data_IF_497771426364
#
_entry.id   IF_497771426364
#
_cell.length_a   1.000
_cell.length_b   1.000
_cell.length_c   1.000
_cell.angle_alpha   90.00
_cell.angle_beta   90.00
_cell.angle_gamma   90.00
#
_symmetry.space_group_name_H-M   'P 1'
#
loop_
_entity.id
_entity.type
_entity.pdbx_description
1 polymer ?
#
# COMPACT_ATOMS: atom_id res chain seq x y z
N UNK A 1 12.79 33.99 -18.73
CA UNK A 1 12.96 32.51 -18.75
C UNK A 1 14.02 32.10 -18.01
N UNK A 2 14.89 32.66 -18.32
CA UNK A 2 16.67 31.57 -17.46
C UNK A 2 16.42 31.29 -15.82
N UNK A 3 15.37 32.03 -15.04
CA UNK A 3 15.17 31.47 -13.83
C UNK A 3 13.91 29.89 -14.27
N UNK A 4 13.31 30.12 -14.90
CA UNK A 4 11.95 28.61 -14.74
C UNK A 4 13.03 27.92 -15.33
N UNK A 5 14.39 27.55 -16.18
CA UNK A 5 15.32 26.63 -16.72
C UNK A 5 15.78 26.01 -15.73
N UNK A 6 16.24 27.03 -14.71
CA UNK A 6 16.76 26.70 -13.30
C UNK A 6 16.13 26.20 -12.00
N UNK A 7 15.23 26.25 -12.40
CA UNK A 7 14.00 25.80 -11.21
C UNK A 7 13.02 24.87 -11.59
N UNK A 8 12.66 23.96 -12.66
CA UNK A 8 11.45 23.78 -13.64
C UNK A 8 11.35 22.36 -12.18
N UNK A 9 12.40 21.77 -11.61
CA UNK A 9 12.27 20.88 -10.57
C UNK A 9 11.11 20.83 -9.76
N UNK A 10 11.27 21.94 -9.30
CA UNK A 10 10.31 22.59 -8.15
C UNK A 10 8.68 22.61 -8.44
N UNK A 11 8.49 23.97 -9.58
CA UNK A 11 7.32 23.77 -9.94
C UNK A 11 6.79 22.08 -10.64
N UNK A 12 7.43 21.21 -11.16
CA UNK A 12 7.59 20.19 -11.34
C UNK A 12 6.80 18.86 -10.27
N UNK A 13 7.79 19.07 -9.39
CA UNK A 13 7.13 18.59 -7.55
C UNK A 13 5.95 19.01 -7.97
N UNK A 14 5.48 20.37 -7.15
CA UNK A 14 4.28 20.55 -7.11
C UNK A 14 3.11 20.29 -7.97
N UNK A 15 3.35 20.58 -8.99
CA UNK A 15 2.11 20.26 -10.04
C UNK A 15 2.25 18.37 -10.17
N UNK A 16 3.03 17.51 -10.04
CA UNK A 16 2.93 16.33 -9.26
C UNK A 16 2.23 15.66 -8.40
N UNK A 17 2.35 16.38 -6.80
CA UNK A 17 2.10 16.34 -5.99
C UNK A 17 0.55 16.90 -5.86
N UNK A 18 0.12 17.96 -6.28
CA UNK A 18 -0.99 18.23 -6.61
C UNK A 18 -1.94 17.31 -7.34
N UNK A 19 -1.37 16.72 -8.44
CA UNK A 19 -2.24 15.67 -9.32
C UNK A 19 -2.24 14.40 -8.21
N UNK A 20 -1.44 13.89 -7.61
CA UNK A 20 -1.41 12.70 -6.99
C UNK A 20 -2.64 13.15 -5.78
N UNK A 21 -2.60 13.65 -5.16
CA UNK A 21 -3.41 14.63 -3.94
C UNK A 21 -5.12 14.39 -4.52
N UNK A 22 -4.87 14.68 -5.73
CA UNK A 22 -6.21 15.15 -6.39
C UNK A 22 -6.80 13.10 -7.12
N UNK A 23 -5.76 12.98 -7.79
CA UNK A 23 -6.33 11.70 -8.14
C UNK A 23 -6.26 10.49 -7.38
N UNK A 24 -5.42 10.86 -6.51
CA UNK A 24 -5.76 9.36 -4.68
C UNK A 24 -6.73 9.84 -3.74
N UNK A 25 -8.00 11.22 -3.86
CA UNK A 25 -8.50 11.04 -3.11
C UNK A 25 -9.38 10.76 -4.25
N UNK A 26 -9.94 11.89 -5.53
CA UNK A 26 -10.98 11.42 -6.09
C UNK A 26 -11.24 10.61 -7.03
N UNK A 27 -10.45 9.88 -7.46
CA UNK A 27 -10.29 8.87 -8.33
C UNK A 27 -11.34 7.56 -7.49
N UNK A 28 -12.24 6.95 -8.06
CA UNK A 28 -13.59 6.16 -7.71
C UNK A 28 -13.15 4.69 -7.06
N UNK A 29 -12.97 3.75 -6.05
CA UNK A 29 -12.93 2.51 -6.10
C UNK A 29 -13.71 1.75 -7.29
N UNK A 30 -13.86 0.91 -7.48
CA UNK A 30 -14.17 -0.30 -8.04
C UNK A 30 -15.60 -0.70 -7.08
N UNK A 31 -16.64 -1.00 -8.00
CA UNK A 31 -17.60 -2.02 -7.59
C UNK A 31 -17.09 -2.79 -6.67
N UNK A 32 -17.49 -3.39 -5.53
CA UNK A 32 -17.17 -4.44 -4.45
C UNK A 32 -17.98 -5.01 -3.63
N UNK A 33 -17.78 -6.44 -3.09
CA UNK A 33 -18.97 -6.75 -1.76
C UNK A 33 -18.01 -6.42 -0.54
N UNK A 34 -19.15 -6.34 0.64
CA UNK A 34 -18.61 -6.10 2.00
C UNK A 34 -19.11 -7.01 3.12
N UNK A 35 -19.86 -7.64 2.76
CA UNK A 35 -20.27 -8.33 3.65
C UNK A 35 -21.67 -9.12 3.26
N UNK A 36 -22.12 -10.59 3.99
CA UNK A 36 -23.32 -10.87 4.05
C UNK A 36 -24.25 -10.40 5.70
N UNK A 37 -25.28 -10.73 5.36
CA UNK A 37 -26.23 -10.55 6.87
C UNK A 37 -25.45 -11.58 7.81
N UNK A 38 -25.55 -13.16 7.25
CA UNK A 38 -25.50 -14.27 7.92
C UNK A 38 -23.97 -14.53 7.41
N UNK A 39 -23.19 -15.42 8.39
CA UNK A 39 -21.91 -16.02 8.05
C UNK A 39 -22.16 -17.46 8.01
N UNK A 40 -22.61 -18.39 8.61
CA UNK A 40 -23.40 -19.86 8.84
C UNK A 40 -24.26 -20.15 8.65
N UNK A 41 -24.62 -20.53 7.55
CA UNK A 41 -25.41 -21.20 6.93
C UNK A 41 -25.97 -23.25 6.86
N UNK A 42 -27.00 -23.50 7.08
CA UNK A 42 -26.90 -25.31 6.91
C UNK A 42 -26.78 -25.68 5.60
N UNK A 43 -26.45 -26.76 5.06
CA UNK A 43 -26.96 -27.68 3.86
C UNK A 43 -28.16 -28.38 4.00
N UNK A 44 -28.57 -28.36 2.86
CA UNK A 44 -30.02 -29.11 2.61
C UNK A 44 -31.18 -28.12 2.72
N UNK A 45 -30.87 -26.93 3.02
CA UNK A 45 -31.87 -25.48 2.99
C UNK A 45 -31.73 -24.80 2.83
N UNK A 46 -32.76 -23.70 1.75
CA UNK A 46 -32.94 -22.31 0.88
C UNK A 46 -32.29 -21.90 1.60
N UNK A 47 -31.36 -20.72 1.63
CA UNK A 47 -30.97 -19.42 2.44
C UNK A 47 -30.86 -18.36 1.43
N UNK A 48 -31.66 -17.30 2.13
CA UNK A 48 -31.64 -15.52 1.01
C UNK A 48 -30.57 -15.28 2.16
N UNK A 49 -29.55 -14.23 1.32
CA UNK A 49 -28.14 -13.64 2.31
C UNK A 49 -29.11 -12.48 1.35
N UNK A 50 -28.79 -10.97 2.27
CA UNK A 50 -28.68 -9.94 2.28
C UNK A 50 -27.32 -9.47 2.14
N UNK A 51 -26.37 -9.38 0.79
CA UNK A 51 -25.40 -8.90 0.24
C UNK A 51 -25.18 -7.18 0.87
N UNK A 52 -24.29 -6.93 1.13
CA UNK A 52 -23.86 -5.18 1.18
C UNK A 52 -22.57 -5.09 -0.12
N UNK A 53 -23.06 -4.55 -0.80
CA UNK A 53 -21.98 -3.91 -1.51
C UNK A 53 -21.71 -2.07 -1.38
N UNK A 54 -20.31 -1.97 -1.78
CA UNK A 54 -19.67 -0.24 -2.28
C UNK A 54 -19.33 0.02 -3.57
N UNK A 55 -20.12 0.72 -4.11
CA UNK A 55 -20.49 1.73 -5.01
C UNK A 55 -20.29 1.06 -6.21
N UNK A 56 -21.82 0.64 -6.26
CA UNK A 56 -22.35 -0.48 -7.18
C UNK A 56 -23.44 0.11 -7.53
N UNK A 57 -24.05 -0.24 -8.29
CA UNK A 57 -25.36 0.60 -9.40
C UNK A 57 -26.15 -0.53 -9.54
N UNK A 58 -26.60 -1.09 -8.35
CA UNK A 58 -27.80 -2.78 -9.12
C UNK A 58 -28.66 -2.67 -9.68
N UNK A 59 -29.71 -1.07 -9.59
CA UNK A 59 -30.94 -0.76 -10.25
C UNK A 59 -30.66 -0.53 -12.08
N UNK A 60 -29.42 -0.44 -12.37
CA UNK A 60 -29.12 0.07 -13.79
C UNK A 60 -28.46 -1.05 -14.12
N UNK A 61 -28.27 -2.53 -13.71
CA UNK A 61 -28.02 -3.65 -14.56
C UNK A 61 -29.17 -4.23 -15.01
N UNK A 62 -29.04 -5.12 -16.12
CA UNK A 62 -30.36 -5.47 -16.72
C UNK A 62 -30.77 -6.95 -15.76
N UNK A 63 -29.12 -7.35 -15.73
CA UNK A 63 -28.85 -9.21 -16.01
C UNK A 63 -27.81 -9.43 -14.72
N UNK A 64 -28.20 -9.95 -13.38
CA UNK A 64 -27.52 -10.16 -11.90
C UNK A 64 -27.33 -12.10 -12.01
N UNK A 65 -26.23 -12.37 -11.37
CA UNK A 65 -26.30 -13.65 -11.54
C UNK A 65 -25.37 -13.74 -9.93
N UNK A 66 -25.42 -14.61 -8.89
CA UNK A 66 -24.22 -14.53 -8.02
C UNK A 66 -24.30 -15.96 -7.76
N UNK A 67 -22.99 -16.60 -7.33
CA UNK A 67 -22.56 -18.00 -6.92
C UNK A 67 -22.08 -17.53 -5.71
N UNK A 68 -22.04 -19.20 -4.94
CA UNK A 68 -21.29 -19.57 -3.54
C UNK A 68 -20.02 -20.28 -4.53
N UNK A 69 -19.19 -19.89 -4.61
CA UNK A 69 -17.59 -20.99 -4.71
C UNK A 69 -17.01 -21.28 -3.64
N UNK A 70 -16.73 -22.52 -3.52
CA UNK A 70 -16.18 -23.47 -2.49
C UNK A 70 -14.45 -23.26 -2.55
N UNK A 71 -13.56 -23.88 -2.45
CA UNK A 71 -12.12 -23.96 -2.24
C UNK A 71 -12.00 -24.72 -3.83
N UNK A 72 -12.31 -25.52 -4.23
CA UNK A 72 -12.38 -26.15 -5.56
C UNK A 72 -13.50 -25.66 -6.51
N UNK A 73 -13.09 -25.88 -7.77
CA UNK A 73 -14.19 -25.37 -9.14
C UNK A 73 -15.80 -25.58 -8.58
N UNK A 74 -15.94 -26.14 -7.29
CA UNK A 74 -17.17 -26.23 -6.58
C UNK A 74 -18.11 -24.97 -7.06
N UNK A 75 -19.15 -24.80 -7.74
CA UNK A 75 -19.78 -23.24 -7.39
C UNK A 75 -21.31 -23.76 -8.09
N UNK A 76 -22.39 -22.89 -7.08
CA UNK A 76 -23.69 -22.74 -6.34
C UNK A 76 -23.77 -21.51 -7.07
N UNK A 77 -25.34 -21.56 -8.22
CA UNK A 77 -25.78 -20.53 -8.47
C UNK A 77 -27.41 -19.95 -7.62
N UNK A 78 -27.01 -18.65 -7.51
CA UNK A 78 -28.45 -17.96 -6.78
C UNK A 78 -29.64 -18.59 -7.60
N UNK A 79 -30.59 -19.62 -7.13
CA UNK A 79 -31.99 -19.64 -7.45
C UNK A 79 -33.06 -18.15 -8.11
N UNK A 80 -32.16 -17.19 -6.83
CA UNK A 80 -32.84 -15.85 -7.00
C UNK A 80 -32.51 -14.80 -6.53
N UNK A 81 -32.59 -13.41 -7.44
CA UNK A 81 -31.37 -12.49 -6.83
C UNK A 81 -32.99 -11.58 -6.59
N UNK A 82 -33.07 -10.62 -5.80
CA UNK A 82 -34.12 -9.47 -5.66
C UNK A 82 -33.02 -8.35 -5.41
N UNK A 83 -33.16 -7.09 -5.97
CA UNK A 83 -32.63 -5.75 -6.06
C UNK A 83 -33.33 -5.40 -5.06
N UNK A 84 -32.90 -4.89 -3.53
CA UNK A 84 -33.78 -3.75 -2.64
C UNK A 84 -32.96 -2.41 -3.41
N UNK A 85 -31.81 -2.43 -3.20
CA UNK A 85 -31.33 -1.05 -3.74
C UNK A 85 -29.85 -1.12 -4.65
N UNK A 86 -29.41 -0.01 -5.14
CA UNK A 86 -28.03 0.39 -5.45
C UNK A 86 -26.62 -0.92 -4.91
N UNK A 87 -27.06 -0.88 -3.69
CA UNK A 87 -26.26 -1.38 -2.96
C UNK A 87 -26.28 -2.58 -2.04
N UNK A 88 -27.78 -2.93 -2.12
CA UNK A 88 -28.18 -4.07 -1.38
C UNK A 88 -28.97 -4.69 -2.37
N UNK A 89 -28.64 -6.25 -2.70
CA UNK A 89 -29.37 -7.09 -3.16
C UNK A 89 -29.25 -8.76 -2.07
N UNK A 90 -30.76 -9.30 -2.32
CA UNK A 90 -31.20 -10.07 -1.61
C UNK A 90 -30.50 -12.00 -2.97
N UNK A 91 -29.99 -12.45 -2.40
CA UNK A 91 -29.62 -13.39 -3.35
C UNK A 91 -30.05 -14.73 -2.06
N UNK A 92 -30.63 -15.93 -2.86
CA UNK A 92 -31.52 -17.00 -2.50
C UNK A 92 -30.84 -18.29 -3.05
N UNK A 93 -30.23 -19.16 -2.11
CA UNK A 93 -29.25 -20.05 -2.73
C UNK A 93 -29.96 -21.42 -2.01
N UNK A 94 -29.98 -22.57 -2.66
CA UNK A 94 -30.69 -23.78 -2.06
C UNK A 94 -29.57 -24.54 -2.59
N UNK A 95 -29.05 -24.75 -0.77
CA UNK A 95 -28.14 -25.06 -0.66
C UNK A 95 -28.22 -27.13 -0.36
N UNK A 96 -27.27 -27.96 -1.58
CA UNK A 96 -27.30 -28.90 -1.50
C UNK A 96 -27.00 -29.55 -0.08
N UNK A 97 -27.71 -30.88 0.31
CA UNK A 97 -27.93 -31.09 1.64
C UNK A 97 -26.61 -32.25 1.39
N UNK A 98 -26.11 -32.84 0.35
CA UNK A 98 -24.91 -33.39 0.31
C UNK A 98 -23.51 -32.27 0.14
N UNK A 99 -22.26 -32.16 0.60
CA UNK A 99 -21.51 -31.54 0.51
C UNK A 99 -20.48 -32.02 -0.78
N UNK A 100 -20.17 -31.33 -1.25
CA UNK A 100 -18.83 -31.80 -2.37
C UNK A 100 -17.60 -32.34 -1.82
N UNK A 101 -17.25 -31.63 -0.47
CA UNK A 101 -16.22 -32.54 0.16
C UNK A 101 -16.70 -33.29 1.33
N UNK A 102 -15.64 -34.21 1.58
CA UNK A 102 -16.02 -35.18 3.34
C UNK A 102 -15.67 -34.38 4.31
N UNK A 103 -15.32 -32.87 4.31
CA UNK A 103 -15.67 -31.53 5.62
C UNK A 103 -16.92 -31.52 5.54
N UNK A 104 -16.79 -31.69 6.94
CA UNK A 104 -18.26 -30.96 7.52
C UNK A 104 -18.50 -29.38 7.61
N UNK A 105 -17.55 -28.76 7.84
CA UNK A 105 -17.59 -26.94 7.23
C UNK A 105 -16.55 -26.79 6.13
N UNK A 106 -17.53 -26.44 5.60
CA UNK A 106 -16.66 -25.47 3.92
C UNK A 106 -17.10 -24.03 3.89
N UNK A 107 -15.80 -23.43 3.94
CA UNK A 107 -16.12 -21.87 3.58
C UNK A 107 -16.20 -21.64 2.10
N UNK A 108 -17.26 -20.46 1.86
CA UNK A 108 -17.56 -20.75 0.48
C UNK A 108 -17.53 -18.89 -0.10
N UNK A 109 -16.75 -18.48 -1.00
CA UNK A 109 -16.49 -17.41 -1.35
C UNK A 109 -18.00 -17.04 -2.04
N UNK A 110 -18.34 -15.46 -2.14
CA UNK A 110 -19.79 -14.95 -2.87
C UNK A 110 -18.59 -14.43 -3.88
N UNK A 111 -19.08 -14.65 -5.00
CA UNK A 111 -19.20 -13.80 -6.31
C UNK A 111 -20.65 -13.66 -7.23
N UNK A 112 -20.59 -12.21 -7.28
CA UNK A 112 -21.64 -11.22 -7.92
C UNK A 112 -21.00 -11.00 -8.90
N UNK A 113 -21.57 -11.03 -10.50
CA UNK A 113 -21.73 -10.49 -11.67
C UNK A 113 -22.78 -9.58 -12.06
N UNK A 114 -22.88 -8.58 -12.81
CA UNK A 114 -23.80 -7.59 -13.10
C UNK A 114 -23.19 -7.10 -14.46
N UNK A 115 -24.15 -6.83 -15.80
CA UNK A 115 -23.28 -6.55 -16.97
C UNK A 115 -23.11 -4.91 -16.73
N UNK A 116 -23.64 -4.40 -15.70
CA UNK A 116 -23.16 -2.71 -15.06
C UNK A 116 -21.96 -2.69 -14.15
N UNK A 117 -21.84 -3.75 -13.39
CA UNK A 117 -20.97 -2.83 -12.69
C UNK A 117 -19.91 -4.50 -12.77
N UNK A 118 -20.20 -5.21 -13.25
CA UNK A 118 -18.60 -6.54 -13.76
C UNK A 118 -18.97 -7.47 -12.05
N UNK A 119 -17.79 -8.15 -12.53
CA UNK A 119 -17.82 -9.46 -11.84
C UNK A 119 -17.31 -9.06 -9.94
N UNK A 120 -17.77 -9.37 -9.06
CA UNK A 120 -16.89 -8.71 -7.84
C UNK A 120 -17.09 -10.25 -6.86
N UNK A 121 -16.48 -9.93 -5.92
CA UNK A 121 -16.49 -11.10 -4.94
C UNK A 121 -15.81 -10.96 -3.60
N UNK A 122 -17.08 -11.47 -2.93
CA UNK A 122 -16.55 -11.53 -1.21
C UNK A 122 -15.71 -13.12 -0.70
N UNK A 123 -14.05 -12.67 -0.72
CA UNK A 123 -13.73 -14.28 -0.16
C UNK A 123 -14.31 -14.49 1.27
N UNK A 124 -14.46 -15.77 1.62
CA UNK A 124 -15.02 -16.44 3.04
C UNK A 124 -16.34 -15.68 3.05
N UNK A 125 -17.14 -15.30 2.40
CA UNK A 125 -18.40 -14.43 2.45
C UNK A 125 -19.52 -15.81 3.70
N UNK A 126 -19.73 -16.98 3.25
CA UNK A 126 -20.17 -17.59 4.37
C UNK A 126 -19.73 -18.88 4.63
N UNK A 127 -19.92 -19.31 6.07
CA UNK A 127 -19.26 -21.10 6.24
C UNK A 127 -20.68 -22.12 5.93
N UNK A 128 -20.35 -22.69 5.61
CA UNK A 128 -21.45 -23.82 5.11
C UNK A 128 -21.59 -24.93 5.90
N UNK A 129 -22.21 -25.17 7.03
CA UNK A 129 -22.00 -26.56 7.24
C UNK A 129 -23.17 -27.73 7.07
N UNK A 130 -22.27 -28.63 6.81
CA UNK A 130 -22.97 -30.23 6.10
C UNK A 130 -23.68 -31.38 7.31
N UNK A 131 -24.20 -31.92 7.03
CA UNK A 131 -24.53 -32.57 8.23
C UNK A 131 -23.98 -33.39 8.16
N UNK A 132 -23.85 -34.66 9.09
CA UNK A 132 -22.92 -35.77 9.46
C UNK A 132 -23.68 -36.83 9.18
N UNK A 133 -22.73 -37.87 8.62
CA UNK A 133 -22.22 -38.89 8.12
C UNK A 133 -22.75 -39.39 6.41
N UNK A 134 -23.24 -38.31 6.11
CA UNK A 134 -23.44 -38.25 4.45
C UNK A 134 -22.36 -38.19 3.57
N UNK A 135 -22.18 -38.93 2.83
CA UNK A 135 -21.17 -39.36 1.79
C UNK A 135 -21.21 -38.07 0.90
N UNK A 136 -20.12 -37.62 0.62
CA UNK A 136 -19.61 -36.42 -0.49
C UNK A 136 -20.39 -36.72 -1.74
N UNK A 137 -20.92 -35.64 -2.18
CA UNK A 137 -21.66 -35.54 -3.85
C UNK A 137 -21.29 -34.29 -4.38
N UNK A 138 -20.27 -34.01 -5.75
CA UNK A 138 -19.87 -33.28 -5.95
C UNK A 138 -21.10 -32.70 -7.39
N UNK A 139 -22.04 -33.43 -7.54
CA UNK A 139 -22.99 -33.25 -8.73
C UNK A 139 -23.69 -31.60 -8.83
N UNK A 140 -24.15 -31.94 -7.71
CA UNK A 140 -25.16 -30.17 -7.29
C UNK A 140 -24.61 -29.12 -7.64
N UNK A 141 -23.16 -29.09 -7.13
CA UNK A 141 -21.83 -27.87 -6.96
C UNK A 141 -21.43 -27.52 -8.09
N UNK A 142 -22.02 -28.46 -9.12
CA UNK A 142 -21.11 -28.51 -10.75
C UNK A 142 -22.03 -28.34 -11.93
N UNK A 143 -23.69 -27.54 -11.51
CA UNK A 143 -24.66 -27.47 -12.62
C UNK A 143 -23.92 -26.15 -13.48
N UNK A 144 -24.26 -25.22 -12.62
CA UNK A 144 -23.21 -24.43 -13.44
C UNK A 144 -22.36 -23.76 -12.96
N UNK A 145 -20.85 -23.52 -13.73
CA UNK A 145 -19.29 -23.27 -13.81
C UNK A 145 -19.63 -21.91 -14.14
N UNK A 146 -18.91 -20.92 -13.07
CA UNK A 146 -18.38 -19.45 -13.31
C UNK A 146 -18.15 -19.32 -15.07
N UNK A 147 -18.70 -18.97 -15.57
CA UNK A 147 -18.35 -18.62 -17.13
C UNK A 147 -18.90 -17.13 -17.95
N UNK A 148 -18.33 -16.25 -18.92
CA UNK A 148 -18.70 -15.16 -19.02
C UNK A 148 -18.86 -13.81 -18.41
N UNK A 149 -17.89 -14.21 -17.29
CA UNK A 149 -18.07 -12.73 -16.31
C UNK A 149 -17.78 -11.22 -17.14
N UNK A 150 -18.57 -10.42 -16.71
CA UNK A 150 -18.95 -9.04 -17.04
C UNK A 150 -17.78 -8.39 -16.74
N UNK A 151 -17.13 -7.94 -17.33
CA UNK A 151 -15.89 -6.92 -17.61
C UNK A 151 -15.94 -5.40 -17.93
N UNK A 152 -15.85 -4.52 -16.86
CA UNK A 152 -16.10 -3.48 -17.24
C UNK A 152 -14.82 -2.61 -17.01
N UNK A 153 -14.14 -2.15 -17.81
CA UNK A 153 -12.72 -1.39 -17.44
C UNK A 153 -13.24 0.20 -17.39
N UNK A 154 -12.93 0.54 -15.67
CA UNK A 154 -13.14 2.00 -16.02
C UNK A 154 -12.03 2.51 -14.98
N UNK A 155 -11.62 3.93 -15.10
CA UNK A 155 -10.10 4.78 -14.01
C UNK A 155 -10.90 4.62 -13.18
N UNK A 156 -10.61 3.77 -12.29
CA UNK A 156 -10.95 3.30 -10.77
C UNK A 156 -9.71 2.55 -9.92
N UNK A 157 -9.42 2.56 -8.75
CA UNK A 157 -8.73 1.78 -7.80
C UNK A 157 -9.44 0.51 -8.10
N UNK A 158 -8.68 -0.84 -7.89
CA UNK A 158 -9.43 -1.69 -7.25
C UNK A 158 -9.95 -1.86 -6.37
N UNK A 159 -11.48 -2.69 -6.09
CA UNK A 159 -11.64 -3.10 -4.63
C UNK A 159 -10.98 -4.10 -3.64
N UNK A 160 -10.40 -4.03 -2.64
CA UNK A 160 -9.80 -5.19 -1.87
C UNK A 160 -10.57 -5.08 -0.93
N UNK A 161 -11.25 -6.23 -0.31
CA UNK A 161 -11.92 -6.45 0.91
C UNK A 161 -11.21 -6.03 2.61
N UNK A 162 -9.79 -6.16 2.46
CA UNK A 162 -9.47 -5.83 3.65
C UNK A 162 -8.88 -4.73 3.69
N UNK A 163 -8.83 -4.09 2.28
CA UNK A 163 -8.05 -2.63 2.60
C UNK A 163 -9.37 -1.28 2.48
N UNK A 164 -10.23 -1.57 1.67
CA UNK A 164 -11.60 -0.79 1.04
C UNK A 164 -10.70 0.50 0.68
N UNK A 165 -11.46 1.69 1.26
CA UNK A 165 -11.05 2.96 0.88
C UNK A 165 -9.74 2.85 1.44
N UNK A 166 -9.02 2.42 2.69
CA UNK A 166 -7.46 2.56 3.45
C UNK A 166 -6.44 2.42 2.11
N UNK A 167 -6.49 1.68 0.72
CA UNK A 167 -5.91 1.37 -0.49
C UNK A 167 -5.29 3.14 -0.80
N UNK A 168 -6.02 3.81 -0.75
CA UNK A 168 -5.43 4.96 -1.09
C UNK A 168 -3.96 5.91 -0.13
N UNK A 169 -4.00 5.10 1.16
CA UNK A 169 -3.25 5.59 1.49
C UNK A 169 -1.40 5.13 0.98
N UNK A 170 -1.90 3.93 0.31
CA UNK A 170 -0.65 3.71 -0.70
C UNK A 170 -0.18 5.03 -1.63
N UNK A 171 -0.60 5.64 -2.03
CA UNK A 171 -0.25 6.77 -3.27
C UNK A 171 1.13 8.08 -2.44
N UNK A 172 0.98 7.71 -0.76
CA UNK A 172 1.50 9.06 0.16
C UNK A 172 2.11 7.82 0.46
N UNK A 173 2.26 7.11 1.57
CA UNK A 173 2.82 6.12 2.69
C UNK A 173 4.21 5.62 1.43
N UNK A 174 4.13 4.88 0.60
CA UNK A 174 4.74 3.96 -0.12
C UNK A 174 5.90 4.82 -0.87
N UNK A 175 5.40 5.78 -1.83
CA UNK A 175 6.29 6.69 -1.86
C UNK A 175 6.97 7.56 -1.03
N UNK A 176 6.89 7.90 -0.07
CA UNK A 176 7.80 8.14 0.44
C UNK A 176 9.08 7.48 1.12
N UNK A 177 8.59 5.97 1.33
CA UNK A 177 9.98 5.27 1.55
C UNK A 177 10.71 5.20 0.24
N UNK A 178 10.32 5.40 -0.97
CA UNK A 178 11.10 5.15 -2.16
C UNK A 178 11.66 6.74 -2.28
N UNK A 179 11.21 7.61 -2.00
CA UNK A 179 11.82 9.15 -2.04
C UNK A 179 12.90 9.12 -0.87
N UNK A 180 12.69 8.52 0.36
CA UNK A 180 13.72 8.11 1.46
C UNK A 180 14.74 7.73 0.99
N UNK A 181 14.65 6.76 0.48
CA UNK A 181 15.81 5.85 -0.31
C UNK A 181 16.74 6.64 -1.32
N UNK A 182 16.18 7.47 -2.22
CA UNK A 182 16.48 8.23 -3.70
C UNK A 182 17.40 9.52 -2.95
N UNK A 183 16.54 9.93 -1.53
CA UNK A 183 17.50 10.86 -0.92
C UNK A 183 18.90 10.56 0.13
N UNK A 184 18.56 9.35 0.57
CA UNK A 184 19.85 8.66 1.22
C UNK A 184 21.10 7.91 0.25
N UNK A 185 20.32 7.32 -0.78
CA UNK A 185 21.46 7.15 -1.91
C UNK A 185 22.26 8.33 -2.09
N UNK A 186 21.36 9.88 -2.76
CA UNK A 186 22.37 10.72 -2.75
C UNK A 186 23.43 11.92 -1.65
N UNK A 187 22.76 11.19 -0.58
CA UNK A 187 23.82 11.64 0.72
C UNK A 187 24.68 10.47 0.20
N UNK A 188 25.13 9.69 0.78
CA UNK A 188 26.00 8.77 0.33
C UNK A 188 27.13 8.90 -0.50
N UNK A 189 26.37 9.16 -2.03
CA UNK A 189 26.78 9.59 -3.09
C UNK A 189 27.52 11.01 -2.70
N UNK A 190 27.08 12.18 -1.83
CA UNK A 190 28.09 13.48 -1.49
C UNK A 190 29.22 13.01 -0.48
N UNK A 191 28.51 11.94 0.72
CA UNK A 191 29.75 11.06 1.53
C UNK A 191 30.86 11.12 1.08
N UNK A 192 30.95 9.95 -0.18
CA UNK A 192 31.94 9.60 -0.83
C UNK A 192 32.90 10.75 -1.28
N UNK A 193 32.05 11.24 -2.09
CA UNK A 193 32.72 12.98 -2.48
C UNK A 193 33.37 13.96 -1.23
N UNK A 194 33.00 13.62 -0.32
CA UNK A 194 33.65 14.38 0.90
C UNK A 194 34.83 14.13 1.19
N UNK A 195 34.59 12.61 1.37
CA UNK A 195 35.93 11.77 1.61
C UNK A 195 37.32 11.97 0.90
N UNK A 196 36.48 12.13 -0.09
CA UNK A 196 37.66 11.76 -1.52
C UNK A 196 38.19 13.51 -1.38
N UNK A 197 37.54 14.28 -1.77
CA UNK A 197 37.89 15.77 -1.76
C UNK A 197 38.38 16.98 -0.43
N UNK A 198 37.79 16.18 0.74
CA UNK A 198 37.76 16.94 1.91
C UNK A 198 36.63 18.64 1.62
N UNK A 199 36.43 18.65 0.59
CA UNK A 199 35.54 19.79 0.32
C UNK A 199 34.70 19.87 1.64
N UNK A 200 34.48 20.74 2.60
CA UNK A 200 33.54 21.25 3.03
C UNK A 200 31.65 21.51 2.70
N UNK A 201 32.04 22.06 1.71
CA UNK A 201 30.59 22.33 1.02
C UNK A 201 29.73 20.53 1.30
N UNK A 202 30.40 19.62 0.42
CA UNK A 202 29.43 18.21 0.79
C UNK A 202 29.34 18.01 2.28
N UNK A 203 29.89 18.32 2.82
CA UNK A 203 29.44 18.41 4.40
C UNK A 203 27.99 18.68 4.92
N UNK A 204 27.97 19.92 4.28
CA UNK A 204 26.20 20.38 4.69
C UNK A 204 25.68 19.94 3.68
N UNK A 205 26.04 19.12 2.40
CA UNK A 205 25.26 18.65 1.67
C UNK A 205 24.92 17.20 2.43
N UNK A 206 25.70 16.77 2.60
CA UNK A 206 24.94 15.01 3.11
C UNK A 206 24.56 15.72 4.80
N UNK A 207 24.70 16.34 5.42
CA UNK A 207 23.52 16.89 6.51
C UNK A 207 22.57 17.19 6.23
N UNK A 208 22.07 18.02 5.21
CA UNK A 208 20.09 18.02 4.58
C UNK A 208 19.85 17.21 3.98
N UNK A 209 21.10 16.41 3.40
CA UNK A 209 19.71 15.08 2.74
C UNK A 209 19.55 14.17 3.55
N UNK A 210 20.34 13.87 4.99
CA UNK A 210 20.30 13.08 5.75
C UNK A 210 19.13 14.06 6.34
N UNK A 211 18.85 14.74 7.30
CA UNK A 211 18.00 15.71 7.89
C UNK A 211 16.49 15.21 6.69
N UNK A 212 16.47 15.46 5.61
CA UNK A 212 15.24 15.45 4.75
C UNK A 212 14.66 14.31 4.79
N UNK A 213 16.06 13.08 4.29
CA UNK A 213 15.42 11.60 4.19
C UNK A 213 14.84 11.56 5.72
N UNK A 214 15.61 11.82 6.71
CA UNK A 214 14.94 11.21 8.47
C UNK A 214 13.38 11.74 8.67
N UNK A 215 13.44 12.94 7.64
CA UNK A 215 12.02 13.68 8.10
C UNK A 215 10.55 12.88 7.32
N UNK A 216 11.19 12.47 5.92
CA UNK A 216 10.42 11.78 5.16
C UNK A 216 10.26 10.89 5.67
N UNK A 217 11.30 9.46 5.92
CA UNK A 217 11.02 8.05 6.90
C UNK A 217 10.46 8.31 8.63
N UNK A 218 10.02 9.76 8.69
CA UNK A 218 8.98 9.95 10.27
C UNK A 218 8.00 9.75 9.64
N UNK A 219 7.44 10.49 8.22
CA UNK A 219 6.00 10.47 7.48
C UNK A 219 5.86 9.13 7.09
N UNK A 220 6.50 8.86 7.14
CA UNK A 220 6.66 7.21 6.12
C UNK A 220 6.20 6.34 7.73
N UNK A 221 6.82 6.14 8.47
CA UNK A 221 5.71 5.79 10.04
C UNK A 221 4.96 5.78 10.43
N UNK A 222 4.68 7.71 10.10
CA UNK A 222 3.71 8.20 10.75
C UNK A 222 2.14 7.75 10.06
N UNK A 223 2.69 7.81 8.55
CA UNK A 223 1.15 7.92 7.61
C UNK A 223 1.10 6.19 7.69
N UNK A 224 2.36 5.44 7.81
CA UNK A 224 1.94 3.31 7.88
C UNK A 224 0.97 3.45 8.80
N UNK A 225 1.63 4.11 10.69
CA UNK A 225 0.85 3.46 11.51
C UNK A 225 -0.24 3.91 11.43
N UNK A 226 -1.20 5.31 10.85
CA UNK A 226 -2.80 5.69 10.94
C UNK A 226 -3.17 4.17 10.06
N UNK A 227 -2.91 3.84 8.51
CA UNK A 227 -3.05 3.35 7.90
C UNK A 227 -3.06 1.56 8.45
N UNK A 228 -2.26 1.46 9.26
CA UNK A 228 -1.94 -0.23 10.00
C UNK A 228 -3.34 -0.10 11.47
N UNK A 229 -3.63 0.86 11.75
CA UNK A 229 -4.75 1.24 12.90
C UNK A 229 -6.15 1.01 11.80
N UNK A 230 -6.35 1.42 10.90
CA UNK A 230 -7.29 1.24 10.69
C UNK A 230 -7.45 -0.35 9.68
N UNK A 231 -6.40 -0.75 9.11
CA UNK A 231 -6.11 -2.13 8.47
C UNK A 231 -6.22 -3.45 8.99
N UNK A 232 -5.19 -3.08 10.33
CA UNK A 232 -5.04 -4.04 11.30
C UNK A 232 -5.49 -3.63 12.91
N UNK A 233 -6.21 -2.72 12.87
CA UNK A 233 -6.52 -2.15 14.67
C UNK A 233 -5.83 -1.75 15.73
N UNK A 234 -4.69 -1.92 15.35
CA UNK A 234 -3.26 -1.31 15.71
C UNK A 234 -2.27 -0.19 15.03
N UNK A 235 -1.82 0.97 15.39
CA UNK A 235 -0.68 1.21 15.22
C UNK A 235 0.61 0.89 15.30
N UNK A 236 0.90 0.26 15.72
CA UNK A 236 2.04 -1.17 15.72
C UNK A 236 1.92 -2.26 16.13
N UNK A 237 1.96 -3.40 15.42
CA UNK A 237 1.78 -4.69 14.89
C UNK A 237 2.85 -5.19 16.13
N UNK A 238 3.86 -5.01 16.14
CA UNK A 238 5.23 -5.66 15.77
C UNK A 238 5.46 -6.61 14.25
N UNK A 239 4.96 -5.83 13.36
CA UNK A 239 5.37 -6.23 12.07
C UNK A 239 6.88 -6.30 11.67
N UNK A 240 7.45 -7.09 11.21
CA UNK A 240 8.77 -7.09 10.66
C UNK A 240 9.17 -6.09 10.05
N UNK A 241 8.42 -5.48 9.00
CA UNK A 241 8.62 -4.23 8.54
C UNK A 241 8.58 -3.15 9.07
N UNK A 242 7.33 -3.48 9.79
CA UNK A 242 7.37 -1.63 10.91
C UNK A 242 8.56 -1.75 11.87
N UNK A 243 9.16 -2.55 12.58
CA UNK A 243 10.34 -2.52 13.28
C UNK A 243 11.78 -2.46 12.85
N UNK A 244 11.82 -2.95 11.32
CA UNK A 244 12.91 -2.78 10.37
C UNK A 244 13.17 -1.21 10.33
N UNK A 245 11.64 -0.57 9.78
CA UNK A 245 11.51 0.88 9.50
C UNK A 245 12.02 1.60 10.58
N UNK A 246 11.60 1.01 11.75
CA UNK A 246 11.66 2.21 13.09
C UNK A 246 13.63 2.33 13.53
N UNK A 247 14.23 0.73 13.30
CA UNK A 247 15.44 0.88 13.19
C UNK A 247 16.34 1.04 12.39
N UNK A 248 16.13 1.38 11.20
CA UNK A 248 16.65 2.66 10.17
C UNK A 248 16.41 3.64 10.82
N UNK A 249 15.37 4.55 10.94
CA UNK A 249 15.34 5.52 11.48
C UNK A 249 16.18 6.05 12.63
N UNK A 250 16.46 5.15 13.84
CA UNK A 250 16.94 5.39 14.81
C UNK A 250 18.46 5.24 14.76
N UNK A 251 19.22 4.40 13.29
CA UNK A 251 20.34 4.53 13.07
C UNK A 251 20.22 5.68 12.43
N UNK A 252 19.66 6.50 11.30
CA UNK A 252 19.88 7.69 10.90
C UNK A 252 19.42 8.88 11.72
N UNK A 253 18.77 8.44 12.99
CA UNK A 253 18.64 9.62 14.24
C UNK A 253 20.54 9.91 14.88
N UNK A 254 20.72 8.60 14.87
CA UNK A 254 21.65 8.86 15.82
C UNK A 254 23.11 9.32 14.60
N UNK A 255 22.72 9.58 13.44
CA UNK A 255 23.75 10.14 12.84
C UNK A 255 23.77 11.84 13.66
N UNK A 256 22.34 12.91 13.96
CA UNK A 256 22.76 13.66 14.40
C UNK A 256 23.10 13.62 15.74
N UNK A 257 23.01 12.89 16.71
CA UNK A 257 23.94 12.97 18.13
C UNK A 257 25.23 12.65 18.07
N UNK A 258 25.36 11.98 16.99
CA UNK A 258 27.11 11.91 16.89
C UNK A 258 27.43 13.29 16.46
N UNK A 259 26.98 13.51 15.17
CA UNK A 259 27.22 14.94 15.17
C UNK A 259 27.32 16.28 15.68
N UNK A 260 26.50 16.14 16.51
CA UNK A 260 26.40 17.31 17.73
C UNK A 260 27.59 16.73 18.63
N UNK A 261 27.47 15.79 19.17
CA UNK A 261 28.53 15.46 20.00
C UNK A 261 30.34 15.67 19.68
N UNK A 262 30.47 16.11 18.42
CA UNK A 262 31.02 16.30 18.12
C UNK A 262 31.55 18.07 17.45
N UNK A 263 32.84 18.54 17.82
CA UNK A 263 33.13 20.28 17.59
C UNK A 263 33.13 19.75 15.97
N UNK A 264 32.63 21.04 15.77
CA UNK A 264 32.61 21.95 14.31
C UNK A 264 33.82 21.32 13.78
N UNK A 265 34.51 21.15 12.11
CA UNK A 265 35.41 21.06 11.53
C UNK A 265 35.21 19.69 10.50
N UNK A 266 36.62 19.99 10.16
CA UNK A 266 36.94 18.70 9.08
C UNK A 266 36.75 17.37 9.72
N UNK A 267 37.49 17.51 10.48
CA UNK A 267 36.90 15.76 11.09
C UNK A 267 35.75 14.97 11.65
N UNK A 268 34.45 16.25 12.08
CA UNK A 268 33.07 15.89 12.37
C UNK A 268 32.63 15.59 10.79
N UNK A 269 32.75 16.27 9.80
CA UNK A 269 32.37 16.29 8.58
C UNK A 269 32.87 14.84 8.06
N UNK A 270 33.78 14.52 7.84
CA UNK A 270 34.76 12.82 7.94
C UNK A 270 33.89 11.61 8.67
N UNK A 271 34.13 11.94 9.62
CA UNK A 271 33.41 10.70 10.57
C UNK A 271 31.99 10.21 10.12
N UNK A 272 31.09 11.34 10.17
CA UNK A 272 29.30 11.64 9.97
C UNK A 272 29.29 11.25 8.54
N UNK A 273 30.09 11.58 7.15
CA UNK A 273 30.35 10.95 6.06
C UNK A 273 30.23 9.33 6.52
N UNK A 274 31.58 9.24 6.83
CA UNK A 274 31.29 7.18 7.38
C UNK A 274 30.11 6.85 7.74
N UNK A 275 29.89 7.57 8.73
CA UNK A 275 28.12 6.92 9.78
C UNK A 275 27.37 7.07 8.70
N UNK A 276 27.03 7.79 7.62
CA UNK A 276 26.11 7.97 6.52
C UNK A 276 26.53 6.88 6.02
N UNK A 277 27.28 6.28 5.20
CA UNK A 277 27.53 5.14 4.27
C UNK A 277 27.26 4.04 5.34
N UNK A 278 27.66 4.07 6.52
CA UNK A 278 27.28 2.93 7.10
C UNK A 278 25.89 2.74 7.46
N UNK A 279 25.41 4.10 7.46
CA UNK A 279 23.49 4.00 8.33
C UNK A 279 22.84 3.68 6.61
N UNK A 280 23.15 4.07 5.56
CA UNK A 280 22.81 3.79 4.12
C UNK A 280 22.89 2.09 3.63
N UNK A 281 23.95 1.78 3.66
CA UNK A 281 24.20 0.24 3.84
C UNK A 281 23.41 -0.92 4.37
N UNK A 282 23.32 0.03 5.74
CA UNK A 282 22.51 -0.81 7.10
C UNK A 282 21.35 -1.00 6.35
N UNK A 283 20.57 0.50 6.18
CA UNK A 283 19.16 0.44 5.52
C UNK A 283 19.09 -0.87 4.40
N UNK A 284 19.35 -1.04 3.90
CA UNK A 284 19.52 -2.26 2.87
C UNK A 284 18.67 -3.68 3.20
N UNK A 285 19.63 -4.02 4.25
CA UNK A 285 18.92 -5.18 4.95
C UNK A 285 17.97 -5.10 5.33
N UNK A 286 17.80 -4.06 6.82
CA UNK A 286 16.63 -3.92 7.43
C UNK A 286 15.29 -3.17 6.59
N UNK A 287 15.70 -2.62 5.06
CA UNK A 287 13.82 -2.90 5.26
C UNK A 287 13.74 -3.89 3.84
N UNK A 288 14.66 -4.36 3.52
CA UNK A 288 14.61 -5.34 1.82
C UNK A 288 14.94 -6.71 2.11
N UNK A 289 15.82 -7.25 2.82
CA UNK A 289 16.08 -8.22 2.88
C UNK A 289 15.30 -9.68 4.29
N UNK A 290 16.08 -8.43 5.22
CA UNK A 290 15.08 -9.19 6.56
C UNK A 290 13.48 -9.52 6.61
N UNK A 291 12.85 -8.00 6.43
CA UNK A 291 11.40 -8.39 5.89
C UNK A 291 10.77 -9.62 5.23
N UNK A 292 11.54 -9.98 4.00
CA UNK A 292 11.20 -11.03 2.91
C UNK A 292 11.46 -12.37 3.82
N UNK A 293 12.78 -12.11 4.56
CA UNK A 293 12.95 -13.90 5.06
C UNK A 293 11.63 -14.18 6.15
N UNK A 294 10.69 -13.14 6.73
CA UNK A 294 9.84 -13.52 8.07
C UNK A 294 8.62 -12.95 7.68
N UNK A 295 7.83 -13.58 7.99
CA UNK A 295 6.18 -13.49 7.62
C UNK A 295 5.72 -11.78 8.12
N UNK A 296 5.23 -11.42 7.43
CA UNK A 296 4.08 -9.89 7.65
C UNK A 296 2.88 -9.56 6.90
N UNK A 297 2.19 -8.98 7.85
CA UNK A 297 0.81 -8.30 7.67
C UNK A 297 0.69 -7.52 6.71
N UNK A 298 1.84 -6.72 5.98
CA UNK A 298 1.67 -5.98 4.88
C UNK A 298 1.47 -6.83 3.34
N UNK A 299 0.60 -5.84 2.66
CA UNK A 299 0.14 -6.64 1.54
C UNK A 299 1.59 -6.89 0.73
N UNK A 300 1.76 -8.00 -0.08
CA UNK A 300 2.46 -8.73 -0.73
C UNK A 300 3.75 -9.41 -0.14
N UNK A 301 3.51 -10.05 0.92
CA UNK A 301 4.36 -10.66 1.97
C UNK A 301 3.99 -12.09 1.25
N UNK A 302 5.24 -13.01 1.03
CA UNK A 302 5.06 -14.05 0.68
C UNK A 302 5.64 -14.79 -0.45
N UNK A 303 6.49 -13.62 -1.47
CA UNK A 303 7.27 -14.64 -2.18
C UNK A 303 6.95 -13.39 -3.17
N UNK A 304 6.19 -13.41 -3.59
CA UNK A 304 5.44 -12.27 -4.86
C UNK A 304 5.60 -10.87 -4.32
N UNK A 305 6.55 -10.04 -5.07
CA UNK A 305 6.86 -8.77 -4.76
C UNK A 305 5.63 -8.24 -4.76
N UNK A 306 5.11 -7.21 -3.52
CA UNK A 306 3.95 -6.32 -3.68
C UNK A 306 3.84 -5.05 -4.74
N UNK A 307 4.49 -5.12 -5.22
CA UNK A 307 4.55 -4.01 -6.68
C UNK A 307 5.37 -4.66 -7.88
N UNK A 308 5.03 -6.22 -8.36
CA UNK A 308 5.50 -6.93 -9.38
C UNK A 308 4.58 -6.15 -10.97
N UNK A 309 5.20 -6.24 -11.60
CA UNK A 309 4.50 -5.33 -12.75
C UNK A 309 3.06 -5.73 -13.54
N UNK A 310 3.02 -7.14 -12.83
CA UNK A 310 1.40 -7.44 -13.19
C UNK A 310 0.48 -7.17 -12.05
N UNK A 311 1.03 -7.15 -10.70
CA UNK A 311 0.35 -7.22 -9.43
C UNK A 311 -0.50 -5.90 -9.12
N UNK A 312 0.19 -4.44 -9.43
CA UNK A 312 -0.28 -3.46 -9.32
C UNK A 312 -1.55 -3.14 -10.33
N UNK A 313 -2.97 -2.72 -10.40
CA UNK A 313 -3.46 -2.53 -11.14
C UNK A 313 -2.97 -1.28 -11.74
N UNK A 314 -3.74 -1.20 -13.41
CA UNK A 314 -3.04 -0.17 -14.11
C UNK A 314 -3.33 1.26 -14.05
N UNK A 315 -4.53 1.56 -13.34
CA UNK A 315 -4.99 2.51 -12.84
C UNK A 315 -3.84 3.34 -11.50
N UNK A 316 -3.84 2.46 -10.86
CA UNK A 316 -3.14 2.25 -9.36
C UNK A 316 -1.35 3.04 -9.81
N UNK A 317 -0.48 2.45 -10.69
CA UNK A 317 0.75 3.39 -11.52
C UNK A 317 0.62 4.17 -12.04
N UNK A 318 -0.69 4.69 -12.87
CA UNK A 318 -0.63 6.25 -13.46
C UNK A 318 -0.58 7.16 -12.18
N UNK A 319 -0.96 6.99 -10.40
CA UNK A 319 -0.61 7.93 -9.07
C UNK A 319 0.33 7.62 -8.49
N UNK A 320 0.55 6.05 -8.15
CA UNK A 320 1.82 5.54 -7.56
C UNK A 320 3.01 6.01 -8.48
N UNK A 321 3.41 5.69 -9.33
CA UNK A 321 4.85 6.27 -9.75
C UNK A 321 4.99 7.66 -9.96
N UNK A 322 4.04 9.07 -10.41
CA UNK A 322 4.01 9.76 -10.10
C UNK A 322 4.42 10.29 -8.94
N UNK A 323 3.81 10.16 -7.60
CA UNK A 323 3.74 10.01 -6.30
C UNK A 323 5.38 9.93 -5.89
N UNK A 324 5.94 8.99 -6.16
CA UNK A 324 7.77 8.46 -6.19
C UNK A 324 8.54 9.34 -6.64
N UNK A 325 8.28 10.14 -8.02
CA UNK A 325 8.95 11.03 -8.63
C UNK A 325 8.44 12.77 -7.58
N UNK A 326 7.46 12.54 -7.52
CA UNK A 326 7.01 13.86 -6.55
C UNK A 326 7.50 14.62 -5.22
N UNK A 327 7.22 13.06 -4.57
CA UNK A 327 8.20 13.16 -3.31
C UNK A 327 9.39 13.41 -2.98
N UNK A 328 10.24 12.73 -4.31
CA UNK A 328 11.68 12.52 -4.80
C UNK A 328 11.87 13.92 -4.76
N UNK A 329 11.32 14.61 -6.00
CA UNK A 329 12.28 15.75 -6.43
C UNK A 329 11.69 16.98 -5.56
N UNK A 330 10.28 16.53 -4.37
CA UNK A 330 9.97 17.90 -3.66
C UNK A 330 11.43 17.53 -2.08
N UNK A 331 11.49 16.64 -1.72
CA UNK A 331 12.70 16.48 -0.71
C UNK A 331 13.63 16.71 -1.12
N UNK A 332 14.29 16.66 -2.64
CA UNK A 332 15.06 16.99 -3.07
C UNK A 332 15.22 18.71 -3.02
N UNK A 333 14.03 19.27 -3.04
CA UNK A 333 13.97 20.87 -2.91
C UNK A 333 14.13 21.67 -1.76
N UNK A 334 13.39 20.59 -0.74
CA UNK A 334 13.68 20.98 0.39
C UNK A 334 15.43 20.86 1.05
N UNK A 335 15.79 19.71 0.72
CA UNK A 335 16.91 19.53 1.31
C UNK A 335 18.45 20.82 0.74
N UNK A 336 17.96 21.38 -0.59
CA UNK A 336 18.73 22.38 -1.32
C UNK A 336 17.99 23.76 0.04
N UNK A 337 17.02 23.89 0.04
CA UNK A 337 16.39 25.03 1.15
C UNK A 337 17.65 25.03 2.05
N UNK A 338 17.52 23.63 2.96
CA UNK A 338 18.46 23.44 3.88
C UNK A 338 19.60 23.44 4.15
N UNK A 339 20.32 23.13 3.12
CA UNK A 339 21.76 23.06 2.29
C UNK A 339 21.68 24.94 2.54
N UNK A 340 20.96 25.47 2.13
CA UNK A 340 21.62 26.70 1.31
C UNK A 340 21.43 28.04 3.29
N UNK A 341 20.52 27.31 4.02
CA UNK A 341 20.32 28.09 5.51
C UNK A 341 21.80 27.71 6.08
N UNK A 342 22.13 26.22 5.78
CA UNK A 342 23.04 25.75 6.98
C UNK A 342 24.32 26.60 6.30
N UNK A 343 24.63 26.70 4.98
CA UNK A 343 26.05 27.77 4.15
C UNK A 343 25.71 29.21 5.06
N UNK A 344 24.45 29.75 4.78
CA UNK A 344 24.39 30.69 5.69
C UNK A 344 24.81 31.04 6.94
N UNK A 345 24.47 30.09 7.37
CA UNK A 345 24.42 29.69 8.91
C UNK A 345 26.36 30.21 9.32
N UNK A 346 27.29 29.31 8.71
CA UNK A 346 28.12 29.00 8.54
C UNK A 346 29.11 30.56 8.66
N UNK A 347 28.74 31.04 7.20
CA UNK A 347 29.20 32.37 7.18
C UNK A 347 29.05 33.64 7.79
N UNK A 348 27.51 33.33 8.32
CA UNK A 348 27.36 34.70 9.56
C UNK A 348 27.91 34.06 10.53
N UNK A 349 28.67 32.83 11.36
CA UNK A 349 29.69 32.46 12.14
C UNK A 349 30.72 32.99 11.85
N UNK A 350 31.21 33.07 10.55
CA UNK A 350 32.65 33.14 10.47
C UNK A 350 32.57 34.79 10.10
N UNK A 351 31.66 35.73 10.13
CA UNK A 351 31.85 37.19 10.03
C UNK A 351 31.67 37.92 11.23
N UNK A 352 30.84 37.08 12.42
CA UNK A 352 31.03 37.66 13.81
C UNK A 352 32.77 37.05 15.10
N UNK A 353 33.01 35.93 13.91
CA UNK A 353 33.92 35.93 14.92
C UNK A 353 35.62 36.14 14.03
N UNK A 354 35.60 37.20 12.97
CA UNK A 354 36.52 38.41 12.25
C UNK A 354 36.07 39.40 12.26
#
# INVERSE_FOLDING_TARGET
>A
MEGFRKHWYKWLSVVILVYVIAAGMLVPLRPGLMKTDAFNIQAGESHELTVQSYNTFYSRAENHRAWLRLHDEFTLLASEIVVVDDRHIEATFDIPEKMPTSERVAMASLIVDTDYDGSMVLPAAVSIIGQEGLEADPGPWLVEPIRDLSHRWTWSFPWRNILEETIRNTYYHVPMWFGMMLIFLLSSFYAVKLLRTGDQRFDSRVYSLNLTGTVLGLLGIFTGAIWARYTWGSYWSGDIKQDMAAITLLIFMAYFLLREAMSPGVKRGRVTAVYTLFAFLASIPLLYIIPRMQPSLHPGSGGNPGFGGDDLDNTMKTVFYPAIIGWTLFSYWISNVVYRLSELKKRSLDKNYS
#
